data_IF_281603830625
#
_entry.id   IF_281603830625
#
_cell.length_a   1.000
_cell.length_b   1.000
_cell.length_c   1.000
_cell.angle_alpha   90.00
_cell.angle_beta   90.00
_cell.angle_gamma   90.00
#
_symmetry.space_group_name_H-M   'P 1'
#
loop_
_entity.id
_entity.type
_entity.pdbx_description
1 polymer ?
#
# COMPACT_ATOMS: atom_id res chain seq x y z
N UNK A 1 -17.39 52.16 39.74
CA UNK A 1 -17.44 50.61 40.23
C UNK A 1 -17.66 49.63 39.10
N UNK A 2 -18.07 50.00 37.97
CA UNK A 2 -18.14 48.85 37.07
C UNK A 2 -17.29 49.20 35.70
N UNK A 3 -16.53 50.32 35.38
CA UNK A 3 -15.15 50.36 34.65
C UNK A 3 -13.83 49.78 35.07
N UNK A 4 -13.86 49.28 35.74
CA UNK A 4 -12.65 48.84 36.68
C UNK A 4 -13.02 47.48 36.76
N UNK A 5 -14.26 46.79 36.83
CA UNK A 5 -15.07 45.45 36.64
C UNK A 5 -14.33 45.23 35.18
N UNK A 6 -14.56 46.11 34.18
CA UNK A 6 -14.03 45.83 32.62
C UNK A 6 -12.87 45.35 32.56
N UNK A 7 -11.73 46.44 33.14
CA UNK A 7 -10.47 46.11 32.91
C UNK A 7 -9.82 44.84 33.95
N UNK A 8 -10.28 44.65 34.70
CA UNK A 8 -9.78 43.55 35.70
C UNK A 8 -10.38 42.69 34.96
N UNK A 9 -11.74 42.24 33.96
CA UNK A 9 -12.14 41.17 33.26
C UNK A 9 -10.64 40.91 31.56
N UNK A 10 -10.51 42.17 30.91
CA UNK A 10 -9.85 41.90 30.31
C UNK A 10 -8.18 41.45 30.39
N UNK A 11 -7.85 42.15 31.84
CA UNK A 11 -6.15 41.75 32.29
C UNK A 11 -6.40 40.41 32.68
N UNK A 12 -7.14 39.51 32.98
CA UNK A 12 -7.39 38.09 33.42
C UNK A 12 -7.42 37.46 32.28
N UNK A 13 -8.41 38.02 31.09
CA UNK A 13 -8.16 37.37 29.82
C UNK A 13 -7.00 37.46 29.31
N UNK A 14 -6.32 38.20 29.26
CA UNK A 14 -4.81 38.32 28.83
C UNK A 14 -3.68 37.46 29.73
N UNK A 15 -3.63 37.50 30.66
CA UNK A 15 -3.41 36.79 31.89
C UNK A 15 -3.62 35.33 31.24
N UNK A 16 -4.80 35.32 31.22
CA UNK A 16 -5.42 33.62 30.53
C UNK A 16 -5.04 32.93 29.70
N UNK A 17 -5.17 33.91 28.49
CA UNK A 17 -4.16 34.02 26.71
C UNK A 17 -2.85 33.74 27.08
N UNK A 18 -2.19 34.55 27.68
CA UNK A 18 -0.47 34.31 28.08
C UNK A 18 -0.25 32.75 28.41
N UNK A 19 -0.93 32.39 29.84
CA UNK A 19 -1.23 31.09 30.26
C UNK A 19 -1.39 29.76 29.26
N UNK A 20 -2.24 30.03 28.65
CA UNK A 20 -3.28 29.15 27.56
C UNK A 20 -2.19 29.00 26.41
N UNK A 21 -1.39 30.37 25.75
CA UNK A 21 -0.20 30.04 25.21
C UNK A 21 1.02 29.38 25.41
N UNK A 22 1.19 29.93 26.61
CA UNK A 22 2.46 29.23 27.86
C UNK A 22 2.31 27.55 27.53
N UNK A 23 0.67 27.11 27.96
CA UNK A 23 0.60 25.57 27.75
C UNK A 23 0.52 25.28 26.58
N UNK A 24 0.12 25.96 25.58
CA UNK A 24 0.18 25.49 24.64
C UNK A 24 1.73 25.02 23.83
N UNK A 25 2.41 25.68 24.00
CA UNK A 25 4.56 25.85 23.96
C UNK A 25 4.93 25.40 24.93
N UNK A 26 4.23 24.64 26.06
CA UNK A 26 5.01 23.37 27.12
C UNK A 26 4.43 22.40 26.65
N UNK A 27 3.59 22.13 25.70
CA UNK A 27 3.05 21.05 24.95
C UNK A 27 3.74 20.47 23.38
N UNK A 28 4.68 21.79 23.07
CA UNK A 28 5.61 21.54 22.19
C UNK A 28 6.47 20.61 22.64
N UNK A 29 6.75 19.06 23.17
CA UNK A 29 7.63 18.39 23.37
C UNK A 29 8.28 18.24 22.21
N UNK A 30 9.72 18.94 22.00
CA UNK A 30 10.51 18.65 20.63
C UNK A 30 9.78 18.99 19.30
N UNK A 31 10.49 19.65 19.22
CA UNK A 31 10.42 19.95 17.20
C UNK A 31 11.76 18.75 16.57
N UNK A 32 11.70 17.62 16.73
CA UNK A 32 11.59 17.06 15.23
C UNK A 32 10.87 17.47 14.75
N UNK A 33 11.40 17.59 13.50
CA UNK A 33 10.68 17.85 12.18
C UNK A 33 10.13 16.39 11.66
N UNK A 34 9.02 16.22 12.41
CA UNK A 34 8.28 15.10 11.45
C UNK A 34 7.25 15.93 10.51
N UNK A 35 7.77 16.06 9.83
CA UNK A 35 6.81 15.98 8.79
C UNK A 35 6.09 15.19 8.58
N UNK A 36 4.55 14.97 8.54
CA UNK A 36 3.87 13.89 8.30
C UNK A 36 3.53 14.25 7.06
N UNK A 37 4.58 12.72 6.53
CA UNK A 37 4.42 13.07 5.35
C UNK A 37 3.07 12.51 4.74
N UNK A 38 3.22 13.46 3.48
CA UNK A 38 1.81 12.98 2.78
C UNK A 38 1.32 11.78 3.03
N UNK A 39 0.05 10.86 3.11
CA UNK A 39 -0.35 9.73 2.94
C UNK A 39 0.05 8.75 1.55
N UNK A 40 0.51 7.81 1.53
CA UNK A 40 1.05 7.43 0.64
C UNK A 40 0.05 7.35 -0.67
N UNK A 41 -1.31 7.40 -0.25
CA UNK A 41 -2.35 7.43 -1.39
C UNK A 41 -2.50 9.04 -1.72
N UNK A 42 -2.52 10.00 -0.59
CA UNK A 42 -2.42 11.27 -1.26
C UNK A 42 -0.91 11.62 -2.21
N UNK A 43 -0.07 10.90 -2.09
CA UNK A 43 1.36 11.09 -2.93
C UNK A 43 1.06 10.30 -4.38
N UNK A 44 0.06 9.36 -4.22
CA UNK A 44 -0.59 8.61 -5.25
C UNK A 44 -1.52 9.23 -6.55
N UNK A 45 -1.96 10.19 -5.69
CA UNK A 45 -3.26 10.79 -5.64
C UNK A 45 -2.92 12.05 -6.96
N UNK A 46 -2.00 12.82 -5.96
CA UNK A 46 -1.48 13.85 -6.72
C UNK A 46 -0.81 13.68 -8.18
N UNK A 47 -0.43 12.53 -8.74
CA UNK A 47 0.22 11.98 -10.03
C UNK A 47 -0.80 12.59 -11.02
N UNK A 48 -0.31 13.21 -12.03
CA UNK A 48 -1.04 13.27 -13.35
C UNK A 48 -0.49 12.23 -14.32
N UNK A 49 -0.72 11.10 -14.60
CA UNK A 49 -0.41 10.24 -15.73
C UNK A 49 -0.61 10.47 -17.04
N UNK A 50 -1.75 11.19 -17.23
CA UNK A 50 -2.02 12.01 -18.68
C UNK A 50 -0.42 13.15 -18.96
N UNK A 51 0.27 13.66 -18.42
CA UNK A 51 1.10 14.42 -18.10
C UNK A 51 2.51 13.82 -17.90
N UNK A 52 2.86 12.48 -16.86
CA UNK A 52 3.63 12.41 -16.34
C UNK A 52 3.64 10.78 -16.47
N UNK A 53 3.61 10.20 -17.29
CA UNK A 53 3.44 9.10 -17.53
C UNK A 53 5.08 7.92 -17.92
N UNK A 54 5.16 7.17 -17.13
CA UNK A 54 6.31 6.45 -16.48
C UNK A 54 6.86 6.00 -17.96
N UNK A 55 8.30 6.24 -18.52
CA UNK A 55 8.95 6.47 -19.48
C UNK A 55 9.48 4.33 -20.14
N UNK A 56 9.58 3.83 -17.92
CA UNK A 56 10.42 2.56 -18.41
C UNK A 56 9.39 1.90 -17.77
N UNK A 57 9.77 0.39 -18.51
CA UNK A 57 8.84 -0.90 -17.78
C UNK A 57 8.96 -1.11 -16.25
N UNK A 58 10.45 -0.68 -15.63
CA UNK A 58 10.85 -0.53 -14.28
C UNK A 58 9.76 0.56 -13.49
N UNK A 59 9.32 1.88 -14.29
CA UNK A 59 8.99 2.98 -13.09
C UNK A 59 7.54 2.49 -13.49
N UNK A 60 6.89 1.53 -14.78
CA UNK A 60 5.56 1.50 -14.55
C UNK A 60 5.13 0.33 -13.71
N UNK A 61 6.27 -0.51 -13.33
CA UNK A 61 5.97 -1.87 -12.27
C UNK A 61 6.04 -1.30 -10.92
N UNK A 62 7.03 -0.20 -10.98
CA UNK A 62 7.09 -0.03 -9.85
C UNK A 62 5.83 1.12 -9.39
N UNK A 63 5.41 1.55 -10.28
CA UNK A 63 4.42 2.83 -9.60
C UNK A 63 3.18 2.17 -9.46
N UNK A 64 2.78 0.44 -10.15
CA UNK A 64 1.60 -0.25 -9.75
C UNK A 64 2.05 -0.82 -8.53
N UNK A 65 2.99 -1.31 -8.15
CA UNK A 65 3.42 -1.63 -7.22
C UNK A 65 2.89 -0.89 -6.01
N UNK A 66 3.27 0.44 -6.07
CA UNK A 66 3.24 0.95 -5.18
C UNK A 66 1.27 1.47 -4.78
N UNK A 67 0.30 1.45 -5.95
CA UNK A 67 -0.59 1.27 -6.12
C UNK A 67 -1.18 0.03 -5.36
N UNK A 68 -0.63 -1.20 -5.95
CA UNK A 68 -0.68 -1.82 -5.21
C UNK A 68 -0.77 -2.47 -3.66
N UNK A 69 0.24 -1.87 -3.06
CA UNK A 69 0.56 -1.89 -1.92
C UNK A 69 -0.33 -1.45 -0.68
N UNK A 70 -0.30 0.37 -1.69
CA UNK A 70 -1.10 1.14 -0.74
C UNK A 70 -2.73 -0.05 -0.96
N UNK A 71 -3.24 -0.25 -1.21
CA UNK A 71 -4.35 -0.87 -1.24
C UNK A 71 -4.96 -2.24 0.35
N UNK A 72 -3.47 -2.46 0.39
CA UNK A 72 -3.37 -3.10 1.56
C UNK A 72 -2.97 -2.81 3.19
N UNK A 73 -2.59 -1.62 2.90
CA UNK A 73 -2.03 -0.48 4.17
C UNK A 73 -2.73 -0.15 5.12
N UNK A 74 -3.75 0.87 5.05
CA UNK A 74 -4.60 1.22 5.51
C UNK A 74 -6.07 1.28 5.09
N UNK A 75 -7.09 1.49 6.03
CA UNK A 75 -8.20 1.40 5.25
C UNK A 75 -8.69 2.90 4.05
N UNK A 76 -9.19 2.75 3.04
CA UNK A 76 -9.36 3.66 2.04
C UNK A 76 -10.65 3.85 1.61
N UNK A 77 -11.49 5.17 1.27
CA UNK A 77 -12.78 5.53 1.37
C UNK A 77 -13.29 4.59 -0.35
N UNK A 78 -14.09 4.20 -0.88
CA UNK A 78 -14.77 4.00 -1.98
C UNK A 78 -14.12 4.62 -3.10
N UNK A 79 -14.24 5.99 -2.73
CA UNK A 79 -13.80 6.80 -3.97
C UNK A 79 -12.47 6.83 -3.83
N UNK A 80 -11.65 6.43 -2.72
CA UNK A 80 -9.61 6.52 -3.00
C UNK A 80 -9.64 5.28 -3.95
N UNK A 81 -10.17 3.78 -3.75
CA UNK A 81 -9.90 2.90 -4.12
C UNK A 81 -10.66 2.80 -5.30
N UNK A 82 -11.44 3.77 -5.85
CA UNK A 82 -11.82 4.07 -7.42
C UNK A 82 -11.24 4.99 -8.46
N UNK A 83 -10.20 5.78 -7.81
CA UNK A 83 -9.07 6.48 -8.35
C UNK A 83 -8.15 5.61 -8.39
N UNK A 84 -7.48 5.06 -7.32
CA UNK A 84 -6.31 4.15 -7.29
C UNK A 84 -6.20 2.93 -8.52
N UNK A 85 -7.79 2.63 -8.81
CA UNK A 85 -7.78 1.48 -9.59
C UNK A 85 -7.57 2.15 -10.98
N UNK A 86 -8.55 3.60 -11.36
CA UNK A 86 -8.37 3.99 -12.64
C UNK A 86 -7.00 4.19 -12.51
N UNK A 87 -5.90 4.84 -11.68
CA UNK A 87 -4.96 4.83 -12.07
C UNK A 87 -3.66 3.42 -12.43
N UNK A 88 -4.40 2.38 -12.03
CA UNK A 88 -3.97 0.76 -12.55
C UNK A 88 -4.24 0.41 -13.89
N UNK A 89 -5.78 0.60 -14.49
CA UNK A 89 -6.05 0.72 -15.65
C UNK A 89 -4.87 1.47 -16.59
N UNK A 90 -5.08 2.84 -16.61
CA UNK A 90 -4.06 3.60 -17.28
C UNK A 90 -2.53 2.59 -17.46
N UNK A 91 -1.74 2.29 -16.78
CA UNK A 91 -1.18 1.19 -16.99
C UNK A 91 -0.97 -0.29 -17.67
N UNK A 92 -2.66 -0.57 -18.12
CA UNK A 92 -2.72 -1.43 -18.34
C UNK A 92 -3.02 -1.60 -20.02
N UNK A 93 -1.87 -2.53 -20.90
CA UNK A 93 -2.37 -2.78 -21.99
C UNK A 93 -4.10 -3.43 -22.55
N UNK A 94 -4.12 -2.57 -23.97
CA UNK A 94 -5.41 -2.99 -24.13
C UNK A 94 -6.40 -4.70 -23.73
N UNK A 95 -5.04 -5.26 -23.87
CA UNK A 95 -5.54 -6.67 -24.27
C UNK A 95 -6.15 -7.15 -22.63
N UNK A 96 -4.93 -6.64 -21.98
CA UNK A 96 -5.47 -6.76 -20.46
C UNK A 96 -6.65 -6.37 -20.19
N UNK A 97 -6.66 -4.90 -20.48
CA UNK A 97 -7.94 -4.14 -20.41
C UNK A 97 -9.44 -5.19 -20.80
N UNK A 98 -9.25 -5.37 -21.97
CA UNK A 98 -10.63 -6.46 -22.58
C UNK A 98 -11.26 -7.33 -21.52
N UNK A 99 -9.94 -8.03 -21.11
CA UNK A 99 -10.05 -8.94 -19.96
C UNK A 99 -10.65 -8.46 -18.80
N UNK A 100 -10.44 -7.51 -18.41
CA UNK A 100 -10.79 -7.01 -16.92
C UNK A 100 -11.56 -5.47 -17.08
N UNK A 101 -12.84 -5.58 -17.91
CA UNK A 101 -13.83 -4.19 -17.60
C UNK A 101 -13.91 -4.17 -16.28
N UNK A 102 -13.59 -2.45 -16.49
CA UNK A 102 -13.23 -1.43 -15.03
C UNK A 102 -14.33 -1.76 -14.25
N UNK A 103 -15.94 -2.22 -14.34
CA UNK A 103 -16.67 -2.16 -13.40
C UNK A 103 -16.48 -3.50 -12.60
N UNK A 104 -16.06 -4.97 -13.35
CA UNK A 104 -15.74 -6.03 -12.99
C UNK A 104 -13.88 -5.46 -12.40
N UNK A 105 -13.48 -5.24 -12.37
CA UNK A 105 -12.23 -5.30 -12.31
C UNK A 105 -12.27 -4.24 -10.83
N UNK A 106 -12.68 -3.37 -10.54
CA UNK A 106 -13.42 -2.88 -9.33
C UNK A 106 -13.98 -3.90 -8.36
N UNK A 107 -15.17 -4.59 -8.46
CA UNK A 107 -15.53 -5.44 -7.65
C UNK A 107 -14.79 -6.54 -7.27
N UNK A 108 -13.99 -7.18 -8.13
CA UNK A 108 -12.77 -8.01 -7.86
C UNK A 108 -11.99 -7.66 -6.90
N UNK A 109 -11.06 -6.51 -7.18
CA UNK A 109 -10.57 -5.27 -6.64
C UNK A 109 -10.83 -5.59 -5.03
N UNK A 110 -12.19 -5.17 -5.00
CA UNK A 110 -12.81 -4.83 -3.74
C UNK A 110 -12.80 -6.48 -2.78
N UNK A 111 -13.39 -7.30 -3.36
CA UNK A 111 -12.93 -8.54 -2.94
C UNK A 111 -12.17 -9.36 -2.39
N UNK A 112 -11.09 -8.24 -3.06
CA UNK A 112 -9.52 -9.15 -2.93
C UNK A 112 -9.06 -8.40 -1.25
N UNK A 113 -9.45 -6.60 -1.27
CA UNK A 113 -8.78 -6.19 -0.33
C UNK A 113 -9.86 -6.54 0.69
N UNK A 114 -11.05 -7.25 0.81
CA UNK A 114 -11.82 -7.32 1.92
C UNK A 114 -11.08 -8.63 2.21
N UNK A 115 -10.99 -9.61 1.31
CA UNK A 115 -10.40 -11.19 1.89
C UNK A 115 -8.65 -10.45 2.73
N UNK A 116 -8.07 -9.95 1.79
CA UNK A 116 -6.99 -9.37 2.70
C UNK A 116 -6.75 -9.10 4.05
N UNK A 117 -8.05 -7.88 4.29
CA UNK A 117 -7.95 -7.49 5.97
C UNK A 117 -8.59 -8.23 6.51
N UNK A 118 -9.35 -9.02 6.30
CA UNK A 118 -10.03 -10.51 7.09
C UNK A 118 -8.90 -11.57 7.33
N UNK A 119 -7.99 -11.43 6.90
CA UNK A 119 -6.60 -12.14 7.02
C UNK A 119 -5.00 -11.59 7.81
N UNK A 120 -5.56 -10.26 8.15
CA UNK A 120 -4.76 -9.14 8.62
C UNK A 120 -3.11 -9.38 7.37
N UNK A 121 -3.48 -9.78 6.55
CA UNK A 121 -2.66 -9.80 5.40
C UNK A 121 -2.02 -8.48 4.86
N UNK A 122 -0.84 -8.37 4.68
CA UNK A 122 -0.17 -6.93 4.22
C UNK A 122 0.94 -7.34 3.45
N UNK A 123 1.36 -6.29 2.70
CA UNK A 123 2.61 -6.12 2.12
C UNK A 123 3.71 -5.58 2.81
N UNK A 124 4.68 -6.04 3.24
CA UNK A 124 5.53 -5.12 4.17
C UNK A 124 6.58 -4.26 3.41
N UNK A 125 6.94 -4.73 2.17
CA UNK A 125 7.76 -3.73 1.29
C UNK A 125 7.65 -4.81 -0.19
N UNK A 126 8.40 -3.92 -0.83
CA UNK A 126 9.04 -4.60 -2.12
C UNK A 126 9.94 -4.07 -3.00
N UNK A 127 10.46 -5.16 -3.72
CA UNK A 127 11.77 -4.54 -4.89
C UNK A 127 11.59 -4.96 -5.79
N UNK A 128 11.80 -4.39 -7.15
CA UNK A 128 11.43 -4.39 -8.71
C UNK A 128 13.16 -4.42 -9.13
N UNK A 129 13.19 -5.66 -9.85
CA UNK A 129 14.23 -5.77 -10.83
C UNK A 129 14.97 -4.60 -11.09
N UNK A 130 16.51 -4.43 -10.56
CA UNK A 130 17.02 -3.62 -11.29
C UNK A 130 17.44 -3.44 -12.77
N UNK A 131 17.43 -2.33 -13.38
CA UNK A 131 17.08 -1.51 -14.83
C UNK A 131 17.99 -2.42 -16.33
N UNK A 132 19.25 -2.56 -15.38
CA UNK A 132 20.12 -3.25 -16.08
C UNK A 132 19.82 -4.88 -16.14
N UNK A 133 19.05 -5.63 -15.12
CA UNK A 133 18.66 -7.10 -15.61
C UNK A 133 17.62 -7.13 -16.25
N UNK A 134 16.75 -6.09 -16.60
CA UNK A 134 15.23 -5.80 -17.21
C UNK A 134 15.81 -6.67 -18.82
N UNK A 135 14.87 -7.67 -19.05
CA UNK A 135 15.19 -8.04 -20.63
C UNK A 135 14.40 -7.89 -21.36
N UNK A 136 14.94 -7.39 -22.20
CA UNK A 136 13.93 -6.53 -23.19
C UNK A 136 14.22 -7.19 -24.82
N UNK A 137 13.04 -7.25 -25.52
CA UNK A 137 13.05 -8.19 -27.11
C UNK A 137 11.89 -7.56 -28.07
N UNK A 138 11.74 -7.59 -29.08
CA UNK A 138 11.25 -7.45 -30.31
C UNK A 138 10.77 -8.60 -30.68
N UNK A 139 8.95 -9.09 -30.89
CA UNK A 139 8.95 -9.84 -31.32
C UNK A 139 7.65 -8.99 -32.65
N UNK A 140 8.02 -9.13 -34.15
CA UNK A 140 7.09 -8.42 -34.95
C UNK A 140 6.80 -6.96 -34.72
N UNK A 141 8.59 -6.52 -34.76
CA UNK A 141 8.30 -5.09 -34.76
C UNK A 141 7.97 -4.04 -33.28
N UNK A 142 7.20 -5.20 -32.24
CA UNK A 142 6.89 -4.61 -31.34
C UNK A 142 7.71 -5.11 -29.79
N UNK A 143 8.20 -3.77 -29.43
CA UNK A 143 8.63 -4.30 -28.35
C UNK A 143 7.98 -4.55 -26.67
N UNK A 144 9.02 -5.48 -26.04
CA UNK A 144 8.39 -6.33 -24.84
C UNK A 144 9.58 -5.95 -23.80
N UNK A 145 8.86 -5.90 -22.27
CA UNK A 145 9.89 -6.48 -21.39
C UNK A 145 9.71 -7.01 -20.34
N UNK A 146 10.59 -7.91 -19.35
CA UNK A 146 9.56 -8.57 -18.24
C UNK A 146 10.80 -7.88 -17.13
N UNK A 147 10.10 -7.88 -16.35
CA UNK A 147 10.18 -7.28 -15.37
C UNK A 147 9.99 -7.69 -13.91
N UNK A 148 10.78 -8.19 -13.06
CA UNK A 148 10.73 -9.19 -11.93
C UNK A 148 9.80 -8.07 -10.51
N UNK A 149 9.59 -8.07 -10.08
CA UNK A 149 8.75 -7.49 -8.85
C UNK A 149 8.76 -9.11 -7.29
N UNK A 150 9.87 -8.47 -5.94
CA UNK A 150 9.59 -9.38 -5.24
C UNK A 150 8.62 -8.77 -4.41
N UNK A 151 7.56 -9.49 -3.83
CA UNK A 151 7.11 -8.19 -2.45
C UNK A 151 7.07 -9.57 -1.20
N UNK A 152 7.94 -8.28 0.07
CA UNK A 152 7.58 -9.35 1.27
C UNK A 152 6.35 -9.40 1.48
N UNK A 153 5.50 -10.04 2.14
CA UNK A 153 4.64 -10.52 2.96
C UNK A 153 4.46 -10.59 4.69
N UNK A 154 3.30 -10.14 5.33
CA UNK A 154 3.00 -10.78 6.67
C UNK A 154 1.56 -11.10 6.51
N UNK A 155 1.36 -12.37 6.98
CA UNK A 155 -0.15 -12.81 7.86
C UNK A 155 -0.35 -13.28 9.10
N UNK A 156 -1.34 -13.32 9.50
CA UNK A 156 -1.49 -13.86 10.98
C UNK A 156 -1.95 -15.32 10.72
N UNK A 157 -1.35 -16.09 11.58
CA UNK A 157 -2.06 -17.79 11.69
C UNK A 157 -2.59 -17.69 12.66
N UNK A 158 -4.17 -18.07 13.37
CA UNK A 158 -3.97 -18.90 14.32
C UNK A 158 -3.74 -20.02 14.69
N UNK A 159 -2.88 -19.71 16.02
CA UNK A 159 -2.69 -20.89 16.41
C UNK A 159 -3.46 -21.84 17.18
N UNK A 160 -3.60 -23.50 16.47
CA UNK A 160 -4.00 -24.42 17.10
C UNK A 160 -3.92 -24.64 18.60
N UNK A 161 -4.92 -24.53 19.57
CA UNK A 161 -4.51 -24.63 20.83
C UNK A 161 -4.40 -26.33 21.11
N UNK A 162 -3.20 -26.65 20.99
CA UNK A 162 -2.33 -27.82 21.32
C UNK A 162 -2.33 -28.29 22.58
N UNK A 163 -3.58 -29.15 22.53
CA UNK A 163 -4.06 -29.62 24.33
C UNK A 163 -3.51 -28.35 25.51
N UNK A 164 -4.43 -27.59 25.49
CA UNK A 164 -5.30 -27.53 27.28
C UNK A 164 -5.36 -29.05 27.78
N UNK A 165 -4.94 -29.37 28.10
CA UNK A 165 -5.27 -30.63 29.01
C UNK A 165 -5.94 -30.28 29.74
N UNK A 166 -6.82 -31.33 29.86
CA UNK A 166 -8.12 -30.79 31.39
C UNK A 166 -7.45 -30.30 32.48
N UNK A 167 -8.10 -29.22 33.01
CA UNK A 167 -8.38 -28.73 34.77
C UNK A 167 -8.89 -27.65 34.53
N UNK A 168 -10.31 -27.29 35.11
CA UNK A 168 -10.75 -26.60 35.90
C UNK A 168 -10.63 -25.02 35.50
N UNK A 169 -12.31 -24.69 35.37
CA UNK A 169 -12.75 -23.32 36.61
C UNK A 169 -11.96 -22.32 37.07
N UNK A 170 -12.34 -21.40 35.83
CA UNK A 170 -12.52 -20.00 35.97
C UNK A 170 -12.67 -19.32 34.83
N UNK A 171 -13.22 -18.32 34.42
CA UNK A 171 -13.55 -18.08 32.94
C UNK A 171 -12.63 -17.06 32.95
N UNK A 172 -10.97 -17.09 32.24
CA UNK A 172 -10.55 -16.14 32.13
C UNK A 172 -10.32 -16.20 30.26
N UNK A 173 -11.20 -15.26 29.54
CA UNK A 173 -10.86 -15.69 27.78
C UNK A 173 -9.82 -15.98 27.44
N UNK A 174 -10.23 -16.57 26.68
CA UNK A 174 -8.53 -17.24 25.75
C UNK A 174 -7.66 -16.30 25.07
N UNK A 175 -6.85 -15.53 25.50
CA UNK A 175 -5.77 -14.98 24.47
C UNK A 175 -5.63 -15.92 23.55
N UNK A 176 -6.18 -15.25 22.21
CA UNK A 176 -5.89 -16.36 21.16
C UNK A 176 -4.33 -15.94 20.76
N UNK A 177 -3.57 -16.94 20.53
CA UNK A 177 -1.74 -16.37 20.72
C UNK A 177 -2.05 -16.30 19.08
N UNK A 178 -1.41 -14.67 18.47
CA UNK A 178 -1.59 -14.45 17.19
C UNK A 178 -0.04 -15.24 16.95
N UNK A 179 0.57 -15.18 15.76
CA UNK A 179 1.43 -15.45 15.28
C UNK A 179 1.33 -14.82 13.85
N UNK A 180 2.33 -14.20 13.97
CA UNK A 180 2.86 -13.81 12.25
C UNK A 180 3.95 -14.42 11.22
N UNK A 181 3.09 -14.74 9.61
CA UNK A 181 3.87 -15.24 8.94
C UNK A 181 4.73 -14.68 8.24
N UNK A 182 5.79 -14.49 7.84
CA UNK A 182 6.36 -13.83 6.85
C UNK A 182 7.04 -14.80 5.89
N UNK A 183 6.90 -14.12 4.72
CA UNK A 183 6.77 -14.96 3.17
C UNK A 183 7.11 -13.94 2.11
N UNK A 184 7.65 -14.57 0.76
CA UNK A 184 8.28 -13.62 -0.01
C UNK A 184 7.46 -14.15 -0.89
N UNK A 185 6.44 -13.65 -2.07
CA UNK A 185 6.27 -13.86 -3.12
C UNK A 185 6.66 -13.20 -4.39
N UNK A 186 6.85 -14.10 -5.47
CA UNK A 186 7.51 -13.09 -6.78
C UNK A 186 6.41 -12.83 -7.83
N UNK A 187 6.71 -11.98 -8.74
CA UNK A 187 5.74 -11.89 -9.78
C UNK A 187 6.63 -11.38 -11.25
N UNK A 188 6.64 -12.05 -12.20
CA UNK A 188 7.13 -11.81 -13.37
C UNK A 188 5.95 -11.23 -14.21
N UNK A 189 6.56 -9.59 -14.64
CA UNK A 189 5.35 -8.53 -15.18
C UNK A 189 6.20 -8.93 -16.65
N UNK A 190 5.41 -9.05 -17.79
CA UNK A 190 5.39 -8.34 -19.17
C UNK A 190 4.64 -7.46 -19.30
N UNK A 191 5.56 -6.89 -19.83
CA UNK A 191 4.82 -4.94 -20.51
C UNK A 191 5.61 -5.34 -22.38
N UNK A 192 4.33 -4.20 -22.98
CA UNK A 192 4.38 -4.35 -24.22
C UNK A 192 4.64 -2.58 -24.78
N UNK A 193 4.69 -2.56 -25.30
CA UNK A 193 4.93 -1.27 -25.96
C UNK A 193 4.03 -1.07 -26.69
N UNK A 194 3.41 -0.02 -26.68
CA UNK A 194 1.55 0.28 -27.77
C UNK A 194 3.07 1.31 -28.73
N UNK A 195 1.17 1.49 -29.33
CA UNK A 195 1.38 2.53 -31.00
C UNK A 195 2.21 3.91 -30.51
N UNK A 196 1.41 4.17 -29.40
CA UNK A 196 1.63 5.60 -29.14
C UNK A 196 3.03 5.59 -28.17
N UNK A 197 3.81 4.50 -28.34
CA UNK A 197 5.04 4.15 -27.84
C UNK A 197 5.49 3.86 -26.04
N UNK A 198 4.50 4.09 -25.67
CA UNK A 198 3.97 3.71 -24.26
C UNK A 198 3.97 2.27 -23.60
N UNK A 199 4.77 1.72 -22.88
CA UNK A 199 5.12 0.77 -22.46
C UNK A 199 3.77 0.83 -21.38
N UNK A 200 3.20 -1.25 -21.40
CA UNK A 200 1.96 -0.92 -20.73
C UNK A 200 2.29 -2.46 -20.26
N UNK A 201 1.45 -2.95 -19.17
CA UNK A 201 1.16 -4.00 -18.48
C UNK A 201 0.10 -5.06 -19.30
N UNK A 202 1.34 -6.25 -20.37
CA UNK A 202 0.24 -7.07 -20.79
C UNK A 202 -0.39 -8.03 -19.72
N UNK A 203 0.53 -8.78 -18.83
CA UNK A 203 -0.07 -9.84 -18.13
C UNK A 203 1.15 -9.98 -16.92
N UNK A 204 0.86 -10.54 -15.84
CA UNK A 204 2.03 -11.10 -14.53
C UNK A 204 1.57 -11.92 -14.40
N UNK A 205 2.65 -13.21 -14.33
CA UNK A 205 2.24 -14.34 -13.47
C UNK A 205 3.40 -14.64 -12.35
N UNK A 206 2.95 -15.87 -11.40
CA UNK A 206 3.76 -16.28 -10.77
C UNK A 206 4.67 -17.14 -11.06
N UNK A 207 6.10 -16.69 -11.21
CA UNK A 207 7.09 -17.60 -11.97
C UNK A 207 6.69 -19.13 -11.16
N UNK A 208 6.91 -20.02 -12.28
CA UNK A 208 7.18 -21.58 -11.41
C UNK A 208 8.63 -21.60 -10.65
N UNK A 209 8.61 -22.29 -9.45
CA UNK A 209 9.59 -22.55 -8.85
C UNK A 209 10.41 -23.96 -9.80
N UNK A 210 10.71 -23.37 -10.83
CA UNK A 210 11.87 -24.43 -11.22
C UNK A 210 13.03 -24.74 -10.43
N UNK A 211 12.92 -25.74 -9.38
CA UNK A 211 14.11 -26.30 -8.58
C UNK A 211 14.73 -25.86 -7.60
N UNK A 212 13.86 -25.39 -6.67
CA UNK A 212 14.61 -25.70 -5.18
C UNK A 212 13.95 -27.15 -4.33
N UNK A 213 14.51 -27.94 -4.88
CA UNK A 213 14.34 -29.27 -4.40
C UNK A 213 15.88 -29.65 -3.53
N UNK A 214 15.54 -29.43 -2.32
CA UNK A 214 16.58 -30.53 -1.54
C UNK A 214 17.87 -29.55 -0.83
N UNK A 215 17.58 -28.50 0.34
CA UNK A 215 18.49 -27.99 1.06
C UNK A 215 18.46 -27.75 2.36
N UNK A 216 17.62 -28.43 3.27
CA UNK A 216 17.69 -28.28 5.10
C UNK A 216 17.73 -29.64 4.99
N UNK A 217 19.05 -29.93 5.81
CA UNK A 217 19.54 -31.35 6.56
C UNK A 217 18.56 -31.02 7.73
#
# INVERSE_FOLDING_TARGET
MKKFRTGLLIVLFLVAGLLFYAYLSDKDGTDQEVTKEATEISKLLSKDLTKEYPETPREIVKLYSRITVCFYDEEHTDEEIGKLADMSLMLFDNELLEKNPKNEYLVNLKAVIDEYASTEKIITDYTVQSSNMIDKYTVDGVDYAKVRVMYSMRDFKLLEDKDTGFLSGCGTGARKNKEYRYYTTYEDFLLRKDENGKWKILVWQVPEMEGMDGGDE
#
